data_IF_326666280600
#
_entry.id   IF_326666280600
#
_cell.length_a   1.000
_cell.length_b   1.000
_cell.length_c   1.000
_cell.angle_alpha   90.00
_cell.angle_beta   90.00
_cell.angle_gamma   90.00
#
_symmetry.space_group_name_H-M   'P 1'
#
loop_
_entity.id
_entity.type
_entity.pdbx_description
1 polymer ?
#
# COMPACT_ATOMS: atom_id res chain seq x y z
N UNK A 1 26.32 -44.17 -35.66
CA UNK A 1 27.82 -44.70 -34.84
C UNK A 1 28.19 -44.08 -33.46
N UNK A 2 27.83 -45.08 -32.89
CA UNK A 2 28.81 -45.97 -32.04
C UNK A 2 29.60 -44.40 -31.06
N UNK A 3 30.32 -44.68 -29.74
CA UNK A 3 30.83 -45.94 -28.92
C UNK A 3 30.95 -45.24 -27.81
N UNK A 4 30.67 -45.32 -26.61
CA UNK A 4 30.80 -46.39 -25.41
C UNK A 4 31.60 -45.48 -24.35
N UNK A 5 30.89 -45.36 -23.32
CA UNK A 5 31.20 -46.12 -21.95
C UNK A 5 32.81 -46.34 -21.85
N UNK A 6 33.08 -46.04 -20.50
CA UNK A 6 33.51 -46.73 -19.62
C UNK A 6 33.37 -46.64 -18.22
N UNK A 7 33.14 -47.82 -17.58
CA UNK A 7 33.59 -47.61 -15.75
C UNK A 7 34.53 -48.08 -15.34
N UNK A 8 35.07 -47.68 -14.27
CA UNK A 8 36.37 -48.47 -13.39
C UNK A 8 36.20 -47.87 -12.09
N UNK A 9 35.75 -48.95 -11.88
CA UNK A 9 35.50 -49.40 -10.27
C UNK A 9 37.12 -49.47 -9.51
N UNK A 10 37.51 -48.71 -8.24
CA UNK A 10 37.95 -49.60 -7.39
C UNK A 10 38.51 -49.64 -6.15
N UNK A 11 37.32 -50.55 -5.23
CA UNK A 11 37.13 -51.04 -3.81
C UNK A 11 39.02 -50.70 -3.19
N UNK A 12 38.86 -50.84 -2.09
CA UNK A 12 39.98 -51.85 -0.85
C UNK A 12 40.74 -50.73 -0.06
N UNK A 13 41.26 -50.60 1.20
CA UNK A 13 41.29 -51.82 2.46
C UNK A 13 41.15 -50.75 3.30
N UNK A 14 40.67 -51.57 4.74
CA UNK A 14 40.53 -51.07 6.03
C UNK A 14 41.69 -51.01 6.58
N UNK A 15 42.38 -50.49 7.56
CA UNK A 15 42.94 -50.66 9.04
C UNK A 15 42.39 -49.91 9.93
N UNK A 16 42.19 -50.47 11.01
CA UNK A 16 41.79 -50.09 12.51
C UNK A 16 43.71 -49.35 12.97
N UNK A 17 43.34 -48.23 13.63
CA UNK A 17 43.70 -48.15 14.99
C UNK A 17 43.29 -46.91 15.61
N UNK A 18 42.53 -47.55 16.70
CA UNK A 18 42.00 -46.84 17.63
C UNK A 18 43.81 -46.37 18.58
N UNK A 19 42.76 -44.78 18.74
CA UNK A 19 43.68 -44.09 19.98
C UNK A 19 43.02 -42.89 20.11
N UNK A 20 42.75 -43.34 21.84
CA UNK A 20 42.03 -42.56 22.22
C UNK A 20 42.52 -41.21 22.36
N UNK A 21 41.68 -39.89 21.57
CA UNK A 21 41.30 -38.44 21.99
C UNK A 21 40.64 -38.02 22.59
N UNK A 22 41.58 -37.70 23.78
CA UNK A 22 40.60 -36.71 24.60
C UNK A 22 39.77 -35.66 24.54
N UNK A 23 38.38 -35.77 24.60
CA UNK A 23 37.55 -34.80 24.19
C UNK A 23 37.96 -33.20 24.40
N UNK A 24 37.88 -32.66 23.67
CA UNK A 24 38.38 -30.97 23.47
C UNK A 24 36.30 -30.16 23.73
N UNK A 25 36.51 -29.69 24.60
CA UNK A 25 35.76 -28.48 24.82
C UNK A 25 34.54 -28.20 23.40
N UNK A 26 33.46 -28.23 22.96
CA UNK A 26 33.03 -27.68 21.90
C UNK A 26 32.73 -26.93 22.10
N UNK A 27 33.81 -25.65 20.87
CA UNK A 27 32.87 -24.31 21.07
C UNK A 27 31.45 -24.33 20.81
N UNK A 28 31.03 -23.36 21.62
CA UNK A 28 29.43 -22.97 20.87
C UNK A 28 29.59 -22.22 19.47
N UNK A 29 28.71 -23.16 18.79
CA UNK A 29 28.36 -22.59 17.11
C UNK A 29 28.08 -20.70 17.39
N UNK A 30 28.34 -20.41 16.49
CA UNK A 30 27.61 -19.33 16.19
C UNK A 30 26.45 -18.99 15.98
N UNK A 31 25.51 -18.60 16.85
CA UNK A 31 24.24 -18.02 17.23
C UNK A 31 24.03 -17.51 15.80
N UNK A 32 22.72 -17.82 14.88
CA UNK A 32 22.14 -17.64 13.95
C UNK A 32 22.12 -15.98 13.77
N UNK A 33 22.85 -15.55 12.89
CA UNK A 33 23.13 -14.55 12.36
C UNK A 33 21.51 -14.87 11.54
N UNK A 34 20.51 -13.96 11.89
CA UNK A 34 19.32 -13.31 11.52
C UNK A 34 19.61 -13.06 9.77
N UNK A 35 19.01 -14.13 8.96
CA UNK A 35 19.39 -13.91 7.64
C UNK A 35 18.08 -12.77 7.31
N UNK A 36 18.88 -11.19 7.48
CA UNK A 36 17.89 -10.21 6.91
C UNK A 36 17.71 -10.04 5.81
N UNK A 37 16.39 -10.59 5.65
CA UNK A 37 15.75 -11.44 3.95
C UNK A 37 15.43 -9.78 3.61
N UNK A 38 15.76 -9.96 2.09
CA UNK A 38 16.09 -8.59 1.31
C UNK A 38 14.24 -8.62 1.03
N UNK A 39 13.90 -7.30 1.12
CA UNK A 39 12.71 -7.05 1.36
C UNK A 39 12.40 -7.04 -0.42
N UNK A 40 10.96 -7.82 -0.59
CA UNK A 40 10.24 -7.93 -1.59
C UNK A 40 10.20 -6.96 -2.70
N UNK A 41 10.01 -7.25 -3.88
CA UNK A 41 9.84 -6.17 -4.90
C UNK A 41 8.53 -5.57 -4.17
N UNK A 42 7.56 -6.37 -4.10
CA UNK A 42 6.50 -5.46 -3.34
C UNK A 42 6.05 -4.48 -2.23
N UNK A 43 7.18 -5.12 -1.62
CA UNK A 43 7.70 -4.25 -0.42
C UNK A 43 8.58 -2.85 -0.52
N UNK A 44 9.52 -3.04 -1.94
CA UNK A 44 10.33 -2.01 -2.42
C UNK A 44 9.30 -0.95 -3.17
N UNK A 45 8.22 -1.58 -3.91
CA UNK A 45 7.27 -0.70 -4.10
C UNK A 45 6.47 0.19 -3.32
N UNK A 46 6.26 -0.42 -1.92
CA UNK A 46 4.75 0.09 -1.29
C UNK A 46 5.80 1.05 -0.67
N UNK A 47 7.16 1.12 -0.40
CA UNK A 47 7.90 2.04 0.31
C UNK A 47 8.46 3.43 -1.13
N UNK A 48 8.62 3.12 -2.18
CA UNK A 48 8.40 4.30 -2.92
C UNK A 48 7.70 5.17 -3.70
N UNK A 49 6.33 4.19 -2.90
CA UNK A 49 5.14 4.49 -3.46
C UNK A 49 4.61 5.70 -2.18
N UNK A 50 4.71 5.43 -1.15
CA UNK A 50 4.59 6.28 0.08
C UNK A 50 6.01 5.70 1.09
N UNK A 51 6.45 6.84 1.81
CA UNK A 51 7.50 6.61 2.95
C UNK A 51 6.88 7.43 3.89
N UNK A 52 6.37 7.35 5.02
CA UNK A 52 6.23 8.35 6.79
C UNK A 52 7.58 9.16 6.97
N UNK A 53 6.59 10.05 7.06
CA UNK A 53 8.11 11.38 7.08
C UNK A 53 7.75 11.59 8.54
N UNK A 54 8.52 12.17 9.34
CA UNK A 54 8.07 12.38 10.89
C UNK A 54 7.20 13.94 10.82
N UNK A 55 7.89 15.02 10.13
CA UNK A 55 7.25 16.41 10.61
C UNK A 55 7.79 17.18 9.25
N UNK A 56 6.54 16.43 8.13
CA UNK A 56 6.49 16.97 6.69
C UNK A 56 6.03 18.49 6.76
N UNK A 57 5.54 19.12 7.56
CA UNK A 57 5.16 20.63 7.42
C UNK A 57 6.26 21.39 7.38
N UNK A 58 7.52 20.66 7.75
CA UNK A 58 8.67 21.78 8.33
C UNK A 58 9.43 22.09 7.28
N UNK A 59 9.47 21.24 5.93
CA UNK A 59 9.84 21.07 4.78
C UNK A 59 8.98 21.80 3.71
N UNK A 60 7.78 22.08 4.24
CA UNK A 60 7.02 22.95 3.16
C UNK A 60 6.45 24.42 3.67
N UNK A 61 6.53 25.31 2.73
CA UNK A 61 6.46 26.39 2.83
C UNK A 61 5.02 27.22 2.37
N UNK A 62 4.50 27.95 3.24
CA UNK A 62 3.20 28.84 2.62
C UNK A 62 3.62 30.26 2.45
N UNK A 63 3.08 31.08 1.45
CA UNK A 63 3.12 32.54 1.04
C UNK A 63 2.75 33.09 1.99
N UNK A 64 2.60 34.21 2.16
CA UNK A 64 1.43 34.74 3.18
C UNK A 64 1.89 36.57 2.43
N UNK A 65 0.87 37.40 2.61
CA UNK A 65 1.06 38.97 2.27
C UNK A 65 1.22 39.55 3.74
N UNK A 66 1.99 40.65 4.04
CA UNK A 66 2.33 41.50 5.00
C UNK A 66 2.50 43.11 4.48
N UNK A 67 1.26 43.41 4.55
CA UNK A 67 1.52 45.24 3.89
C UNK A 67 1.44 44.03 2.29
N UNK A 68 2.92 45.39 1.60
CA UNK A 68 2.66 45.13 0.30
C UNK A 68 4.06 44.20 -0.02
N UNK A 69 4.18 43.50 1.08
CA UNK A 69 5.25 42.30 1.07
C UNK A 69 5.12 40.99 0.61
N UNK A 70 5.10 39.86 0.31
CA UNK A 70 4.99 38.69 0.08
C UNK A 70 6.29 38.19 1.16
N UNK A 71 5.58 37.86 2.15
CA UNK A 71 6.73 36.70 3.04
C UNK A 71 6.77 35.05 2.66
N UNK A 72 7.82 34.07 2.69
CA UNK A 72 7.75 32.95 2.97
C UNK A 72 8.08 32.22 4.09
N UNK A 73 7.21 31.31 5.15
CA UNK A 73 7.03 30.71 6.12
C UNK A 73 7.36 29.41 6.00
N UNK A 74 7.70 29.03 7.01
CA UNK A 74 7.13 27.00 7.15
C UNK A 74 5.76 26.93 7.33
N UNK A 75 4.97 25.54 7.13
CA UNK A 75 4.02 25.31 7.22
C UNK A 75 4.37 25.01 8.98
N UNK A 76 2.55 25.25 9.36
CA UNK A 76 2.33 24.57 10.78
C UNK A 76 1.62 23.30 10.35
N UNK A 77 1.60 22.22 11.54
CA UNK A 77 0.93 21.19 11.41
C UNK A 77 -0.12 21.08 11.38
N UNK A 78 -0.82 22.56 11.62
CA UNK A 78 -2.69 22.72 11.04
C UNK A 78 -2.91 23.14 9.92
N UNK A 79 -2.07 23.92 9.43
CA UNK A 79 -2.37 24.34 7.72
C UNK A 79 -1.67 22.89 7.03
N UNK A 80 -0.82 22.28 7.53
CA UNK A 80 -0.56 21.13 6.49
C UNK A 80 -1.85 19.90 6.39
N UNK A 81 -2.05 19.75 7.82
CA UNK A 81 -3.08 18.88 7.70
C UNK A 81 -4.59 19.24 7.03
N UNK A 82 -4.70 20.45 6.85
CA UNK A 82 -6.30 21.40 6.45
C UNK A 82 -5.78 20.82 4.68
N UNK A 83 -4.46 21.74 4.29
CA UNK A 83 -4.42 21.24 2.90
C UNK A 83 -4.20 20.07 2.27
N UNK A 84 -3.76 19.14 2.98
CA UNK A 84 -3.96 17.76 3.33
C UNK A 84 -5.59 17.15 2.66
N UNK A 85 -6.39 17.29 4.02
CA UNK A 85 -8.05 17.37 3.99
C UNK A 85 -8.44 17.92 2.63
N UNK A 86 -8.03 19.47 2.48
CA UNK A 86 -8.73 19.84 1.00
C UNK A 86 -8.26 18.96 -0.39
N UNK A 87 -6.90 18.75 0.11
CA UNK A 87 -6.20 18.42 -1.47
C UNK A 87 -6.91 16.28 -1.28
N UNK A 88 -7.29 15.68 -0.54
CA UNK A 88 -7.80 14.88 -1.03
C UNK A 88 -9.49 14.87 -1.37
N UNK A 89 -10.43 15.80 -0.42
CA UNK A 89 -11.27 16.01 -1.48
C UNK A 89 -11.63 16.38 -2.44
N UNK A 90 -10.66 16.83 -3.20
CA UNK A 90 -10.89 17.58 -4.24
C UNK A 90 -10.44 16.32 -5.27
N UNK A 91 -9.48 15.58 -5.18
CA UNK A 91 -9.02 14.24 -5.59
C UNK A 91 -10.00 13.17 -5.69
N UNK A 92 -11.09 13.09 -4.50
CA UNK A 92 -12.15 12.37 -4.86
C UNK A 92 -13.21 12.96 -5.37
N UNK A 93 -13.28 13.71 -5.16
CA UNK A 93 -14.04 14.44 -6.66
C UNK A 93 -14.35 14.55 -7.77
N UNK A 94 -12.95 14.69 -8.31
CA UNK A 94 -11.99 14.36 -9.38
C UNK A 94 -12.18 12.87 -9.97
N UNK A 95 -12.02 12.17 -9.00
CA UNK A 95 -12.25 10.60 -9.11
C UNK A 95 -13.59 10.14 -9.87
N UNK A 96 -14.66 11.08 -8.91
CA UNK A 96 -15.76 10.52 -9.06
C UNK A 96 -16.37 10.57 -10.62
N UNK A 97 -15.90 12.04 -10.79
CA UNK A 97 -15.79 12.57 -12.37
C UNK A 97 -15.95 11.62 -13.16
N UNK A 98 -14.37 11.10 -13.06
CA UNK A 98 -13.57 10.00 -14.21
C UNK A 98 -13.98 9.05 -14.45
N UNK A 99 -14.88 8.41 -12.57
CA UNK A 99 -15.76 7.05 -12.85
C UNK A 99 -16.81 7.25 -13.75
N UNK A 100 -17.64 8.40 -13.09
CA UNK A 100 -18.98 8.52 -13.80
C UNK A 100 -18.89 8.57 -15.35
N UNK A 101 -17.73 9.41 -15.95
CA UNK A 101 -17.36 9.34 -17.30
C UNK A 101 -16.97 7.85 -17.55
N UNK A 102 -16.27 7.24 -17.24
CA UNK A 102 -15.98 5.83 -17.42
C UNK A 102 -17.34 5.12 -17.72
N UNK A 103 -18.10 5.23 -16.83
CA UNK A 103 -19.58 4.34 -16.94
C UNK A 103 -20.56 5.03 -17.92
N UNK A 104 -20.41 5.44 -17.87
CA UNK A 104 -20.95 6.21 -19.48
C UNK A 104 -20.15 5.33 -21.00
N UNK A 105 -19.11 5.64 -20.95
CA UNK A 105 -18.22 4.73 -22.55
C UNK A 105 -18.81 3.01 -21.94
N UNK A 106 -18.25 3.14 -20.89
CA UNK A 106 -18.99 1.22 -20.42
C UNK A 106 -20.28 1.14 -21.19
N UNK A 107 -21.37 2.00 -20.84
CA UNK A 107 -23.11 1.79 -21.36
C UNK A 107 -22.54 1.49 -22.85
N UNK A 108 -21.87 2.67 -23.91
CA UNK A 108 -21.87 2.39 -25.01
C UNK A 108 -20.78 0.93 -25.49
N UNK A 109 -19.84 0.94 -24.86
CA UNK A 109 -19.04 -0.11 -25.43
C UNK A 109 -19.45 -1.81 -25.08
N UNK A 110 -19.86 -1.57 -23.58
CA UNK A 110 -19.73 -3.28 -23.20
C UNK A 110 -21.58 -3.13 -22.82
N UNK A 111 -22.49 -3.01 -23.44
CA UNK A 111 -24.05 -2.68 -22.54
C UNK A 111 -24.45 -4.03 -21.72
N UNK A 112 -23.66 -5.23 -22.09
CA UNK A 112 -23.91 -6.36 -21.35
C UNK A 112 -22.93 -5.83 -19.74
N UNK A 113 -22.64 -5.15 -19.37
CA UNK A 113 -21.62 -5.15 -18.04
C UNK A 113 -22.55 -3.38 -17.67
N UNK A 114 -23.22 -2.58 -18.88
CA UNK A 114 -23.47 -1.40 -18.16
C UNK A 114 -23.93 -1.35 -16.54
N UNK A 115 -25.74 -2.24 -16.68
CA UNK A 115 -26.24 -2.41 -15.40
C UNK A 115 -25.43 -3.00 -14.21
N UNK A 116 -24.15 -3.57 -14.42
CA UNK A 116 -23.29 -4.20 -12.99
C UNK A 116 -23.21 -3.15 -11.94
N UNK A 117 -23.17 -3.27 -10.58
CA UNK A 117 -23.01 -2.97 -9.75
C UNK A 117 -21.27 -3.30 -9.20
N UNK A 118 -20.26 -2.41 -9.12
CA UNK A 118 -19.26 -2.85 -8.60
C UNK A 118 -18.26 -1.59 -8.17
N UNK A 119 -17.21 -2.11 -7.02
CA UNK A 119 -16.55 -1.14 -6.78
C UNK A 119 -14.76 -1.17 -7.12
N UNK A 120 -14.42 -0.37 -6.25
CA UNK A 120 -12.81 -0.42 -6.64
C UNK A 120 -11.66 0.08 -5.68
N UNK A 121 -10.80 -0.64 -5.16
CA UNK A 121 -9.66 -0.09 -4.86
C UNK A 121 -8.36 -0.01 -5.19
N UNK A 122 -7.28 0.36 -4.86
CA UNK A 122 -5.62 0.40 -5.07
C UNK A 122 -5.32 -0.62 -4.79
N UNK A 123 -4.66 -1.77 -5.28
CA UNK A 123 -3.54 -2.93 -4.88
C UNK A 123 -2.68 -2.53 -4.35
N UNK A 124 -1.79 -3.59 -4.07
CA UNK A 124 -0.15 -3.74 -3.92
C UNK A 124 0.69 -3.02 -4.46
N UNK A 125 0.10 -3.50 -6.23
CA UNK A 125 1.07 -2.86 -7.21
C UNK A 125 0.92 -1.86 -7.73
N UNK A 126 -0.02 -1.23 -7.01
CA UNK A 126 -0.73 0.36 -6.97
C UNK A 126 -1.16 0.48 -8.50
N UNK A 127 -2.16 -0.72 -8.96
CA UNK A 127 -3.34 -0.24 -10.06
C UNK A 127 -4.52 -0.75 -9.23
N UNK A 128 -5.70 0.20 -9.93
CA UNK A 128 -6.48 -0.20 -9.57
C UNK A 128 -7.56 -1.18 -10.04
N UNK A 129 -7.26 -1.99 -8.97
CA UNK A 129 -8.83 -3.65 -8.47
C UNK A 129 -9.64 -3.24 -7.99
N UNK A 130 -10.64 -3.95 -9.19
CA UNK A 130 -11.91 -3.91 -8.92
C UNK A 130 -12.49 -4.73 -7.60
N UNK A 131 -13.51 -3.92 -6.75
CA UNK A 131 -14.36 -5.24 -5.86
C UNK A 131 -15.34 -5.59 -6.20
N UNK A 132 -15.71 -6.83 -6.46
CA UNK A 132 -16.96 -7.48 -6.78
C UNK A 132 -17.48 -9.06 -5.69
N UNK A 133 -18.15 -8.17 -4.91
CA UNK A 133 -18.02 -9.11 -3.53
C UNK A 133 -19.44 -10.27 -3.73
N UNK A 134 -20.16 -9.43 -4.11
CA UNK A 134 -21.62 -10.29 -5.35
C UNK A 134 -20.78 -11.74 -6.75
N UNK A 135 -19.81 -11.22 -7.14
CA UNK A 135 -19.41 -12.57 -8.17
C UNK A 135 -20.41 -12.18 -9.35
N UNK A 136 -20.50 -11.08 -9.80
CA UNK A 136 -21.55 -11.00 -10.88
C UNK A 136 -20.71 -10.47 -12.08
N UNK A 137 -19.42 -10.80 -12.34
CA UNK A 137 -18.49 -10.46 -13.51
C UNK A 137 -17.99 -11.98 -13.72
N UNK A 138 -17.97 -12.31 -14.61
CA UNK A 138 -17.02 -13.89 -15.39
C UNK A 138 -15.84 -12.87 -15.55
N UNK A 139 -14.74 -14.24 -15.14
CA UNK A 139 -13.33 -13.86 -14.96
C UNK A 139 -12.87 -13.01 -16.12
N UNK A 140 -13.24 -13.44 -17.19
CA UNK A 140 -12.85 -12.04 -18.69
C UNK A 140 -13.77 -10.70 -18.55
N UNK A 141 -14.87 -10.67 -17.61
CA UNK A 141 -15.34 -9.95 -17.80
C UNK A 141 -14.75 -8.84 -16.60
N UNK A 142 -14.27 -9.61 -15.87
CA UNK A 142 -14.03 -8.60 -14.77
C UNK A 142 -12.08 -8.14 -15.22
N UNK A 143 -11.72 -8.91 -15.44
CA UNK A 143 -9.98 -8.44 -16.17
C UNK A 143 -10.22 -7.58 -17.00
N UNK A 144 -11.27 -7.58 -18.18
CA UNK A 144 -11.54 -6.81 -18.89
C UNK A 144 -11.79 -5.08 -18.58
N UNK A 145 -12.81 -5.34 -17.99
CA UNK A 145 -13.12 -3.76 -16.67
C UNK A 145 -12.08 -3.68 -15.96
N UNK A 146 -10.72 -4.10 -15.35
CA UNK A 146 -10.15 -3.49 -14.52
C UNK A 146 -9.15 -3.66 -15.62
N UNK A 147 -8.81 -4.01 -16.58
CA UNK A 147 -7.91 -3.18 -17.64
C UNK A 147 -8.21 -1.98 -18.38
N UNK A 148 -9.54 -2.42 -18.45
CA UNK A 148 -10.31 -1.01 -19.03
C UNK A 148 -10.37 0.36 -18.27
N UNK A 149 -10.97 0.14 -17.49
CA UNK A 149 -10.28 1.80 -16.05
C UNK A 149 -9.31 1.38 -15.72
N UNK A 150 -7.79 0.77 -15.34
CA UNK A 150 -6.47 1.13 -15.47
C UNK A 150 -5.82 2.01 -16.27
N UNK A 151 -6.39 1.75 -17.89
CA UNK A 151 -6.21 2.32 -19.04
C UNK A 151 -6.71 3.76 -19.26
N UNK A 152 -8.32 4.02 -18.53
CA UNK A 152 -8.41 5.33 -18.42
C UNK A 152 -7.68 6.13 -18.03
N UNK A 153 -7.51 7.50 -19.03
CA UNK A 153 -7.01 8.30 -18.46
C UNK A 153 -6.61 8.79 -17.45
N UNK A 154 -5.48 9.40 -16.62
CA UNK A 154 -5.36 9.70 -15.07
C UNK A 154 -6.27 9.22 -14.23
N UNK A 155 -6.98 7.98 -14.58
CA UNK A 155 -7.97 7.48 -13.40
C UNK A 155 -6.95 6.94 -12.24
N UNK A 156 -6.31 5.88 -12.92
CA UNK A 156 -5.05 5.33 -11.81
C UNK A 156 -3.86 6.12 -11.02
N UNK A 157 -3.84 7.15 -11.44
CA UNK A 157 -2.98 8.42 -10.99
C UNK A 157 -3.67 8.62 -10.09
N UNK A 158 -4.97 8.99 -10.41
CA UNK A 158 -5.79 10.16 -9.15
C UNK A 158 -6.17 9.27 -7.82
N UNK A 159 -6.40 7.70 -8.30
CA UNK A 159 -6.54 6.87 -7.44
C UNK A 159 -5.43 6.74 -6.14
N UNK A 160 -4.38 7.08 -7.36
CA UNK A 160 -2.74 6.78 -6.29
C UNK A 160 -2.70 8.14 -5.63
N UNK A 161 -3.22 9.35 -6.05
CA UNK A 161 -3.18 10.46 -5.65
C UNK A 161 -4.09 10.53 -3.81
N UNK A 162 -5.19 9.87 -4.15
CA UNK A 162 -6.12 9.96 -3.17
C UNK A 162 -5.53 8.76 -1.82
N UNK A 163 -5.04 7.64 -2.35
CA UNK A 163 -4.38 6.68 -1.62
C UNK A 163 -3.41 7.55 -0.34
N UNK A 164 -2.63 8.36 -1.01
CA UNK A 164 -1.33 8.83 -0.85
C UNK A 164 -2.11 10.11 -0.03
N UNK A 165 -2.76 11.00 -0.23
CA UNK A 165 -3.89 11.88 0.92
C UNK A 165 -4.19 10.82 2.03
N UNK A 166 -5.06 9.78 1.79
CA UNK A 166 -5.52 9.04 3.11
C UNK A 166 -4.06 8.78 4.10
N UNK A 167 -3.04 7.72 3.02
CA UNK A 167 -1.93 7.41 4.21
C UNK A 167 -1.20 8.87 5.08
N UNK A 168 -0.95 9.83 4.66
CA UNK A 168 -0.94 11.38 5.14
C UNK A 168 -1.59 11.74 6.33
N UNK A 169 -3.09 11.47 6.22
CA UNK A 169 -3.99 11.98 7.16
C UNK A 169 -3.78 10.77 8.23
N UNK A 170 -3.62 9.52 7.98
CA UNK A 170 -3.58 8.79 8.60
C UNK A 170 -2.57 8.64 9.78
N UNK A 171 -0.90 9.21 9.09
CA UNK A 171 -0.19 8.94 9.78
C UNK A 171 -0.10 10.43 10.59
N UNK A 172 -0.53 11.89 10.47
CA UNK A 172 0.08 12.50 11.05
C UNK A 172 -1.69 13.69 11.66
N UNK A 173 -2.88 13.22 11.18
CA UNK A 173 -3.97 13.79 12.08
C UNK A 173 -4.09 12.69 13.23
N UNK A 174 -3.47 13.23 14.32
CA UNK A 174 -3.59 12.31 15.39
C UNK A 174 -4.99 12.66 16.26
N UNK A 175 -5.47 13.83 15.80
CA UNK A 175 -6.93 14.37 16.27
C UNK A 175 -7.86 13.24 15.82
N UNK A 176 -7.67 12.85 14.70
CA UNK A 176 -8.90 11.69 14.07
C UNK A 176 -8.17 10.30 14.35
N UNK A 177 -7.22 10.10 14.24
CA UNK A 177 -6.83 8.47 14.32
C UNK A 177 -5.53 7.67 15.65
N UNK A 178 -5.28 9.25 16.21
CA UNK A 178 -4.60 8.87 17.64
C UNK A 178 -3.40 8.19 17.42
N UNK A 179 -2.61 8.06 15.89
CA UNK A 179 -1.73 7.37 15.79
C UNK A 179 -1.72 5.96 16.12
N UNK A 180 -3.03 5.62 16.05
CA UNK A 180 -3.77 3.77 16.13
C UNK A 180 -3.66 2.82 14.93
N UNK A 181 -3.30 3.26 13.72
CA UNK A 181 -3.83 2.95 12.97
C UNK A 181 -2.63 2.97 11.83
N UNK A 182 -2.19 1.58 10.98
CA UNK A 182 -0.94 1.77 9.69
C UNK A 182 -1.87 1.70 8.81
N UNK A 183 -1.13 2.66 7.40
CA UNK A 183 -2.10 2.87 6.45
C UNK A 183 -1.03 2.61 5.06
N UNK A 184 -0.35 1.80 4.54
CA UNK A 184 0.27 1.74 3.48
C UNK A 184 -0.46 1.11 1.90
N UNK A 185 0.40 0.71 0.82
CA UNK A 185 0.30 0.15 0.27
C UNK A 185 0.04 -1.11 -0.31
N UNK A 186 0.26 -2.15 0.62
CA UNK A 186 0.49 -3.53 1.20
C UNK A 186 -1.25 -3.98 1.55
N UNK A 187 -1.49 -2.76 2.60
CA UNK A 187 -2.84 -3.24 2.69
C UNK A 187 -3.83 -2.35 2.73
N UNK A 188 -4.04 -1.23 1.79
CA UNK A 188 -4.90 -0.39 0.83
C UNK A 188 -6.02 -1.21 0.52
N UNK A 189 -5.70 -2.33 -0.31
CA UNK A 189 -6.68 -2.97 -1.06
C UNK A 189 -7.99 -3.29 -0.18
N UNK A 190 -7.44 -3.97 1.19
CA UNK A 190 -8.12 -5.09 2.05
C UNK A 190 -8.76 -3.98 3.22
N UNK A 191 -8.25 -2.43 2.97
CA UNK A 191 -8.84 -1.54 4.03
C UNK A 191 -9.71 -0.64 3.65
N UNK A 192 -9.71 0.02 2.43
CA UNK A 192 -10.24 1.24 1.69
C UNK A 192 -10.88 0.88 0.02
N UNK A 193 -12.48 0.75 0.46
CA UNK A 193 -13.20 0.92 -0.99
C UNK A 193 -13.63 2.31 -1.60
N UNK A 194 -12.56 2.49 -2.41
CA UNK A 194 -12.14 4.14 -3.07
C UNK A 194 -13.66 4.06 -3.84
N UNK A 195 -13.92 3.49 -4.44
CA UNK A 195 -15.75 3.55 -5.28
C UNK A 195 -16.69 3.77 -4.49
N UNK A 196 -16.63 3.08 -3.63
CA UNK A 196 -17.79 3.35 -2.48
C UNK A 196 -17.74 4.79 -1.53
N UNK A 197 -16.52 5.01 -1.76
CA UNK A 197 -15.98 6.55 -1.28
C UNK A 197 -16.94 7.93 -1.94
N UNK A 198 -16.64 7.59 -3.42
CA UNK A 198 -16.65 8.09 -4.39
C UNK A 198 -18.10 8.13 -5.16
N UNK A 199 -19.21 7.36 -4.51
CA UNK A 199 -20.73 7.28 -5.02
C UNK A 199 -21.30 8.15 -3.76
N UNK A 200 -20.45 8.57 -2.55
CA UNK A 200 -21.27 9.50 -1.60
C UNK A 200 -20.84 10.88 -1.75
N UNK A 201 -22.24 11.52 -2.39
CA UNK A 201 -21.64 12.96 -2.71
C UNK A 201 -21.82 14.03 -2.01
N UNK A 202 -22.30 13.80 -0.47
CA UNK A 202 -22.08 14.78 0.63
C UNK A 202 -20.60 14.51 1.41
N UNK A 203 -19.95 15.58 1.56
CA UNK A 203 -18.76 15.53 1.48
C UNK A 203 -18.33 15.11 3.00
N UNK A 204 -19.08 15.84 4.18
CA UNK A 204 -18.86 14.89 5.65
C UNK A 204 -19.15 13.56 5.98
N UNK A 205 -20.65 13.24 5.05
CA UNK A 205 -20.59 12.12 5.34
C UNK A 205 -19.93 11.17 4.56
N UNK A 206 -18.74 11.68 3.22
CA UNK A 206 -17.56 10.94 2.50
C UNK A 206 -16.88 10.87 3.59
N UNK A 207 -16.27 11.86 4.40
CA UNK A 207 -15.19 12.01 5.22
C UNK A 207 -15.56 10.67 6.54
N UNK A 208 -16.74 10.92 7.07
CA UNK A 208 -16.97 9.98 8.17
C UNK A 208 -16.84 8.21 7.63
N UNK A 209 -17.26 8.38 6.47
CA UNK A 209 -17.22 6.78 5.57
C UNK A 209 -15.46 6.21 5.72
N UNK A 210 -14.79 7.41 5.11
CA UNK A 210 -13.57 6.44 4.76
C UNK A 210 -12.60 6.59 6.36
N UNK A 211 -13.36 7.32 7.33
CA UNK A 211 -12.74 7.54 8.59
C UNK A 211 -12.95 5.74 9.05
N UNK A 212 -14.23 5.59 8.70
CA UNK A 212 -14.80 4.68 9.40
C UNK A 212 -14.29 3.12 8.78
N UNK A 213 -14.09 3.18 7.45
CA UNK A 213 -12.70 2.16 6.81
C UNK A 213 -11.85 1.86 7.40
N UNK A 214 -11.37 3.19 7.87
CA UNK A 214 -9.85 2.70 8.71
C UNK A 214 -9.79 2.30 9.80
N UNK A 215 -11.00 2.68 10.70
CA UNK A 215 -11.34 2.34 12.01
C UNK A 215 -10.95 0.69 12.83
N UNK A 216 -12.68 0.66 10.96
CA UNK A 216 -12.57 -1.18 11.26
C UNK A 216 -11.51 -1.82 10.60
N UNK A 217 -10.76 -1.64 8.98
CA UNK A 217 -9.99 -2.48 8.29
C UNK A 217 -8.54 -2.21 8.69
N UNK A 218 -8.08 -1.29 8.50
CA UNK A 218 -6.72 -1.02 8.77
C UNK A 218 -6.13 -1.61 10.00
N UNK A 219 -4.92 -2.26 10.23
CA UNK A 219 -3.95 -2.46 11.20
C UNK A 219 -3.54 -1.83 11.72
N UNK A 220 -3.79 -1.76 13.43
CA UNK A 220 -3.44 -1.66 14.24
C UNK A 220 -1.76 -1.63 14.25
N UNK A 221 -1.77 -0.07 14.65
CA UNK A 221 0.34 0.04 15.39
C UNK A 221 0.54 -0.70 16.63
N UNK A 222 1.69 -1.08 16.54
CA UNK A 222 1.77 -1.46 17.93
C UNK A 222 2.38 -0.77 18.72
N UNK A 223 1.80 -0.52 19.54
CA UNK A 223 2.56 -0.03 20.33
C UNK A 223 3.89 -0.19 20.67
N UNK A 224 4.85 0.64 21.07
CA UNK A 224 6.54 0.33 21.42
C UNK A 224 6.39 -0.32 22.69
N UNK A 225 6.47 -1.19 23.24
CA UNK A 225 6.94 -1.93 24.77
C UNK A 225 7.79 -0.80 25.26
N UNK A 226 7.12 -0.02 26.05
CA UNK A 226 7.60 1.02 26.90
C UNK A 226 8.23 0.06 27.93
N UNK A 227 9.60 -0.70 27.96
CA UNK A 227 9.99 -0.88 29.10
C UNK A 227 10.22 0.04 29.98
N UNK A 228 9.82 -0.28 30.96
CA UNK A 228 9.43 1.14 32.24
C UNK A 228 10.22 -0.29 33.07
N UNK A 229 11.48 -0.35 32.97
CA UNK A 229 12.50 -0.33 33.95
C UNK A 229 12.56 1.14 34.91
N UNK A 230 11.74 0.73 36.15
CA UNK A 230 11.81 1.46 37.13
C UNK A 230 12.82 0.67 38.07
#
# INVERSE_FOLDING_TARGET
>A
MTINAVAATLTQLVTTDQKAQKAMPLEPEPADLAKTEQPSAKELLAKAFYTREEEPWKSRTVLYSEGSETITRPMTKAEYLKSAKSMLALDLEIQQHQFDEFRGKLIELRPDLAGKQFSYTLGDDARVKIIDPDNIFSEEQLEWVTDSLNNFPDFTKRAQQCAKGMMVLVDHDNETFGNRFSLNLMNFQDTVDLGKLISIKDRERQQETWIKQIEQNAERRVAPLIDVLA
#
